data_IF_056853981713
#
_entry.id   IF_056853981713
#
_cell.length_a   1.000
_cell.length_b   1.000
_cell.length_c   1.000
_cell.angle_alpha   90.00
_cell.angle_beta   90.00
_cell.angle_gamma   90.00
#
_symmetry.space_group_name_H-M   'P 1'
#
loop_
_entity.id
_entity.type
_entity.pdbx_description
1 polymer ?
#
# COMPACT_ATOMS: atom_id res chain seq x y z
N UNK A 1 -22.10 -13.29 19.67
CA UNK A 1 -22.03 -13.87 18.33
C UNK A 1 -21.66 -12.25 17.68
N UNK A 2 -20.14 -12.58 17.41
CA UNK A 2 -19.66 -11.19 16.86
C UNK A 2 -19.51 -11.30 15.23
N UNK A 3 -20.84 -10.25 14.87
CA UNK A 3 -20.51 -10.34 13.18
C UNK A 3 -19.50 -9.78 12.87
N UNK A 4 -18.41 -10.70 12.58
CA UNK A 4 -16.88 -10.57 11.69
C UNK A 4 -17.81 -10.38 10.34
N UNK A 5 -17.92 -9.03 10.22
CA UNK A 5 -18.40 -8.32 8.59
C UNK A 5 -16.87 -8.62 7.67
N UNK A 6 -16.90 -9.31 7.44
CA UNK A 6 -16.13 -9.60 6.10
C UNK A 6 -16.03 -8.74 4.95
N UNK A 7 -15.75 -7.07 5.27
CA UNK A 7 -15.54 -7.09 4.18
C UNK A 7 -15.55 -7.34 2.47
N UNK A 8 -16.62 -7.86 1.78
CA UNK A 8 -16.03 -8.04 0.09
C UNK A 8 -14.89 -7.47 -0.16
N UNK A 9 -14.49 -6.81 -0.05
CA UNK A 9 -13.77 -5.64 -0.90
C UNK A 9 -12.36 -6.19 -0.60
N UNK A 10 -11.80 -6.95 0.48
CA UNK A 10 -10.34 -7.56 0.68
C UNK A 10 -10.32 -8.03 -0.31
N UNK A 11 -9.44 -7.25 -1.15
CA UNK A 11 -8.39 -8.30 -2.33
C UNK A 11 -7.15 -8.73 -1.78
N UNK A 12 -7.42 -10.14 -1.03
CA UNK A 12 -6.24 -10.82 -1.16
C UNK A 12 -5.23 -10.68 -1.63
N UNK A 13 -5.30 -10.63 -3.07
CA UNK A 13 -3.88 -10.88 -4.36
C UNK A 13 -3.56 -9.58 -4.62
N UNK A 14 -3.40 -8.30 -3.65
CA UNK A 14 -2.97 -7.11 -4.46
C UNK A 14 -1.99 -6.58 -3.96
N UNK A 15 -1.09 -7.37 -4.75
CA UNK A 15 0.53 -6.79 -5.40
C UNK A 15 0.73 -5.40 -6.11
N UNK A 16 0.00 -4.80 -6.48
CA UNK A 16 -0.07 -3.71 -7.48
C UNK A 16 -1.44 -2.68 -6.99
N UNK A 17 -1.17 -1.53 -6.53
CA UNK A 17 -2.31 -0.75 -6.28
C UNK A 17 -1.68 0.92 -7.03
N UNK A 18 -2.36 0.88 -8.28
CA UNK A 18 -2.50 2.10 -9.13
C UNK A 18 -3.65 3.11 -9.21
N UNK A 19 -3.98 4.24 -7.97
CA UNK A 19 -4.43 5.26 -7.83
C UNK A 19 -4.12 6.50 -8.89
N UNK A 20 -5.36 7.01 -9.36
CA UNK A 20 -5.14 8.36 -9.80
C UNK A 20 -6.64 9.10 -9.47
N UNK A 21 -6.36 10.61 -8.45
CA UNK A 21 -7.43 11.61 -8.11
C UNK A 21 -7.26 12.49 -8.47
N UNK A 22 -7.95 12.80 -9.19
CA UNK A 22 -8.45 13.75 -9.97
C UNK A 22 -9.16 14.86 -9.30
N UNK A 23 -10.12 14.33 -8.32
CA UNK A 23 -10.90 15.67 -7.53
C UNK A 23 -10.37 16.81 -6.78
N UNK A 24 -10.96 17.61 -6.81
CA UNK A 24 -10.95 18.74 -5.81
C UNK A 24 -11.24 18.42 -4.01
N UNK A 25 -12.17 17.39 -4.03
CA UNK A 25 -12.31 17.08 -2.74
C UNK A 25 -11.42 16.60 -1.63
N UNK A 26 -11.98 16.37 -0.58
CA UNK A 26 -11.38 15.95 0.67
C UNK A 26 -10.59 14.36 0.18
N UNK A 27 -9.41 14.39 0.53
CA UNK A 27 -8.67 12.71 0.05
C UNK A 27 -7.79 12.70 1.86
N UNK A 28 -8.05 11.40 2.42
CA UNK A 28 -7.40 11.35 3.60
C UNK A 28 -5.74 10.71 2.98
N UNK A 29 -4.69 11.25 3.13
CA UNK A 29 -3.89 10.82 2.59
C UNK A 29 -3.03 10.14 3.70
N UNK A 30 -3.08 10.16 5.33
CA UNK A 30 -3.00 9.30 6.02
C UNK A 30 -3.75 8.33 5.96
N UNK A 31 -4.58 8.08 5.64
CA UNK A 31 -5.72 6.48 5.42
C UNK A 31 -5.16 5.90 4.51
N UNK A 32 -4.80 6.20 3.46
CA UNK A 32 -4.15 5.58 1.98
C UNK A 32 -2.94 5.31 2.76
N UNK A 33 -1.48 6.28 3.17
CA UNK A 33 -0.54 5.81 3.90
C UNK A 33 -0.67 4.43 4.75
N UNK A 34 -1.49 4.62 5.79
CA UNK A 34 -1.73 3.38 6.56
C UNK A 34 -2.26 2.26 6.11
N UNK A 35 -3.04 2.32 5.02
CA UNK A 35 -3.77 1.23 4.21
C UNK A 35 -2.33 0.47 3.52
N UNK A 36 -1.46 1.14 2.93
CA UNK A 36 -0.25 0.89 1.68
C UNK A 36 -0.05 0.32 3.18
N UNK A 37 0.63 0.54 3.89
CA UNK A 37 1.58 -0.30 4.77
C UNK A 37 1.25 -1.11 5.93
N UNK A 38 -0.02 -1.00 5.72
CA UNK A 38 -0.56 -2.32 6.41
C UNK A 38 -0.34 -3.60 5.81
N UNK A 39 -0.28 -3.18 4.36
CA UNK A 39 -0.47 -4.53 3.18
C UNK A 39 1.19 -4.78 2.96
N UNK A 40 2.37 -4.15 3.27
CA UNK A 40 3.41 -4.78 2.82
C UNK A 40 3.94 -5.30 3.96
N UNK A 41 4.88 -6.31 3.23
CA UNK A 41 5.49 -7.40 4.60
C UNK A 41 7.19 -7.95 3.48
N UNK A 42 7.93 -7.38 4.12
CA UNK A 42 9.42 -7.85 3.32
C UNK A 42 9.75 -9.23 3.40
N UNK A 43 9.91 -9.75 2.26
CA UNK A 43 10.18 -11.23 2.12
C UNK A 43 11.21 -11.81 3.21
N UNK A 44 12.10 -10.59 4.11
CA UNK A 44 12.86 -11.16 4.92
C UNK A 44 12.59 -11.26 5.80
N UNK A 45 11.50 -10.42 6.31
CA UNK A 45 10.62 -11.28 7.72
C UNK A 45 9.76 -12.45 7.43
N UNK A 46 10.01 -13.07 6.44
CA UNK A 46 8.79 -14.18 6.49
C UNK A 46 10.26 -15.47 6.08
N UNK A 47 11.15 -15.35 5.80
CA UNK A 47 12.13 -16.56 6.36
C UNK A 47 12.02 -16.80 7.75
N UNK A 48 12.38 -15.63 8.36
CA UNK A 48 12.21 -15.51 9.94
C UNK A 48 11.28 -16.24 11.28
N UNK A 49 10.24 -16.59 10.47
CA UNK A 49 9.19 -17.30 10.65
C UNK A 49 9.11 -18.88 10.39
N UNK A 50 10.07 -19.72 9.75
CA UNK A 50 9.65 -21.08 9.49
C UNK A 50 8.75 -21.46 8.08
N UNK A 51 8.00 -20.45 7.56
CA UNK A 51 7.21 -20.43 6.63
C UNK A 51 7.96 -20.44 4.98
N UNK A 52 8.08 -21.34 4.76
CA UNK A 52 8.50 -21.56 3.68
C UNK A 52 7.51 -20.84 2.12
N UNK A 53 7.91 -19.13 2.05
CA UNK A 53 7.05 -18.71 1.49
C UNK A 53 6.77 -18.56 0.29
N UNK A 54 7.35 -19.12 -0.23
CA UNK A 54 7.56 -19.85 -1.91
C UNK A 54 6.09 -21.13 -1.70
N UNK A 55 5.89 -21.35 -0.87
CA UNK A 55 4.85 -22.53 -0.60
C UNK A 55 3.41 -22.07 -0.12
N UNK A 56 3.62 -20.40 0.95
CA UNK A 56 2.34 -20.31 1.13
C UNK A 56 1.65 -19.31 0.46
N UNK A 57 2.49 -18.97 -0.63
CA UNK A 57 1.59 -17.71 -1.53
C UNK A 57 0.90 -18.26 -2.57
N UNK A 58 1.01 -20.02 -2.18
CA UNK A 58 0.25 -20.89 -3.50
C UNK A 58 -0.60 -21.47 -2.55
N UNK A 59 -0.74 -21.59 -1.76
CA UNK A 59 -2.25 -21.88 -0.47
C UNK A 59 -3.62 -21.16 -0.83
N UNK A 60 -4.51 -21.83 -1.46
CA UNK A 60 -5.80 -21.31 -1.92
C UNK A 60 -6.50 -19.79 -0.74
N UNK A 61 -5.70 -19.59 0.21
CA UNK A 61 -6.05 -18.42 1.06
C UNK A 61 -5.20 -17.84 1.32
N UNK A 62 -3.80 -17.44 1.01
CA UNK A 62 -2.80 -16.45 1.60
C UNK A 62 -3.14 -15.20 0.89
N UNK A 63 -3.22 -14.24 1.63
CA UNK A 63 -2.80 -12.72 1.33
C UNK A 63 -1.70 -12.86 1.08
N UNK A 64 -1.70 -12.15 -0.83
CA UNK A 64 -0.29 -11.72 -1.00
C UNK A 64 -0.19 -9.68 -0.33
N UNK A 65 1.15 -9.98 -0.47
CA UNK A 65 1.35 -8.46 0.28
C UNK A 65 1.61 -7.45 -0.78
N UNK A 66 1.31 -6.23 -0.82
CA UNK A 66 1.64 -5.52 -1.89
C UNK A 66 3.52 -5.23 -1.93
N UNK A 67 3.37 -4.64 -3.52
CA UNK A 67 4.84 -4.42 -3.63
C UNK A 67 4.93 -3.23 -4.74
N UNK A 68 3.92 -2.96 -5.24
CA UNK A 68 3.90 -1.60 -5.84
C UNK A 68 2.63 -0.82 -5.71
N UNK A 69 3.37 0.37 -5.45
CA UNK A 69 2.44 1.85 -5.52
C UNK A 69 2.56 2.67 -6.57
N UNK A 70 1.49 3.22 -7.08
CA UNK A 70 1.68 4.32 -7.88
C UNK A 70 0.23 5.16 -7.97
N UNK A 71 0.57 6.69 -7.15
CA UNK A 71 -0.38 7.49 -6.97
C UNK A 71 0.07 8.33 -7.89
N UNK A 72 -1.41 9.35 -8.49
CA UNK A 72 -1.10 9.82 -9.27
C UNK A 72 -2.37 11.45 -9.00
N UNK A 73 -1.98 12.47 -8.69
CA UNK A 73 -2.86 13.86 -7.81
C UNK A 73 -2.57 15.09 -8.81
N UNK A 74 -3.05 14.86 -10.15
CA UNK A 74 -3.11 15.37 -10.69
C UNK A 74 -3.35 17.19 -10.87
N UNK A 75 -4.63 17.15 -9.72
CA UNK A 75 -5.09 18.12 -8.86
C UNK A 75 -5.12 18.78 -7.83
N UNK A 76 -3.96 18.56 -6.71
CA UNK A 76 -4.31 19.01 -5.44
C UNK A 76 -2.55 18.51 -5.34
N UNK A 77 -1.86 19.75 -4.39
CA UNK A 77 -0.67 19.51 -3.82
C UNK A 77 -0.72 18.19 -2.97
N UNK A 78 0.82 17.47 -2.45
CA UNK A 78 0.87 16.28 -2.23
C UNK A 78 1.45 16.98 -0.93
N UNK A 79 1.33 16.30 0.33
CA UNK A 79 1.98 16.09 0.90
C UNK A 79 3.09 15.77 2.09
N UNK A 80 4.58 16.11 1.64
CA UNK A 80 5.06 15.46 1.45
C UNK A 80 5.59 14.98 2.82
N UNK A 81 5.15 15.30 3.72
CA UNK A 81 5.37 15.27 5.03
C UNK A 81 4.67 13.44 5.25
N UNK A 82 3.43 13.19 5.17
CA UNK A 82 2.57 11.99 4.76
C UNK A 82 3.33 11.26 4.22
N UNK A 83 3.60 11.39 3.17
CA UNK A 83 4.35 10.59 1.59
C UNK A 83 5.43 10.14 2.19
N UNK A 84 6.19 11.06 2.85
CA UNK A 84 7.87 10.81 2.92
C UNK A 84 7.95 9.53 4.28
N UNK A 85 6.64 9.46 4.73
CA UNK A 85 6.60 7.90 5.58
C UNK A 85 6.82 6.74 4.70
N UNK A 86 6.53 6.65 3.47
CA UNK A 86 6.33 5.28 2.36
C UNK A 86 7.92 5.23 2.02
N UNK A 87 8.93 6.36 1.99
CA UNK A 87 10.01 6.36 1.79
C UNK A 87 10.75 4.96 2.17
N UNK A 88 10.44 4.91 3.77
CA UNK A 88 10.96 3.54 4.37
C UNK A 88 10.82 2.07 3.33
N UNK A 89 9.05 1.98 3.38
CA UNK A 89 8.92 1.15 2.51
C UNK A 89 9.85 0.72 1.08
N UNK A 90 9.62 2.15 0.75
CA UNK A 90 11.07 2.18 -0.90
C UNK A 90 12.19 1.05 -0.65
N UNK A 91 12.77 1.86 0.35
CA UNK A 91 14.51 1.18 0.85
C UNK A 91 14.00 0.17 1.43
N UNK A 92 13.25 -0.59 1.56
CA UNK A 92 12.53 -2.10 2.35
C UNK A 92 12.42 -2.78 0.67
N UNK A 93 12.32 -2.08 -0.08
CA UNK A 93 12.01 -3.11 -1.63
C UNK A 93 10.41 -2.55 -2.39
N UNK A 94 9.55 -1.89 -1.86
CA UNK A 94 8.34 -2.03 -2.24
C UNK A 94 9.02 -0.34 -3.60
N UNK A 95 8.14 -1.17 -4.71
CA UNK A 95 8.00 0.47 -5.43
C UNK A 95 6.85 1.26 -5.22
N UNK A 96 7.65 2.53 -4.71
CA UNK A 96 6.44 3.51 -4.23
C UNK A 96 6.78 4.76 -5.37
N UNK A 97 6.00 5.30 -5.95
CA UNK A 97 5.80 6.43 -6.94
C UNK A 97 4.74 7.41 -6.37
N UNK A 98 4.92 8.29 -6.55
CA UNK A 98 4.19 9.56 -5.51
C UNK A 98 4.10 10.64 -6.69
N UNK A 99 2.77 11.06 -7.88
CA UNK A 99 2.92 12.15 -8.25
C UNK A 99 2.43 13.19 -7.86
N UNK A 100 2.24 14.26 -7.85
CA UNK A 100 1.15 15.24 -8.21
C UNK A 100 1.44 16.69 -8.50
N UNK A 101 1.26 17.85 -7.72
CA UNK A 101 1.90 19.39 -7.81
C UNK A 101 2.85 19.40 -7.13
N UNK A 102 4.12 19.61 -7.14
CA UNK A 102 4.70 20.44 -6.29
C UNK A 102 4.60 21.18 -6.04
N UNK A 103 4.63 22.02 -4.41
CA UNK A 103 4.39 23.04 -3.75
C UNK A 103 5.42 24.26 -4.55
N UNK A 104 5.50 25.02 -5.79
CA UNK A 104 6.51 25.79 -5.83
C UNK A 104 6.47 27.00 -4.87
N UNK A 105 7.41 27.08 -4.44
CA UNK A 105 7.92 28.11 -3.35
C UNK A 105 7.44 29.79 -3.50
#
# INVERSE_FOLDING_TARGET
MNSVTISSAIVPQLESLSLTFSSSGTFCDQSLVDMVSSRWFPAAYADGYGVNTSKSLESEGGTVCLRSVVLHFPNREMDEEIYGSLTHLEEAGMRVVVTGKSMEP
#
